data_IF_846168425810
#
_entry.id   IF_846168425810
#
_cell.length_a   1.000
_cell.length_b   1.000
_cell.length_c   1.000
_cell.angle_alpha   90.00
_cell.angle_beta   90.00
_cell.angle_gamma   90.00
#
_symmetry.space_group_name_H-M   'P 1'
#
loop_
_entity.id
_entity.type
_entity.pdbx_description
1 polymer ?
#
# COMPACT_ATOMS: atom_id res chain seq x y z
N UNK A 1 -8.77 2.62 16.26
CA UNK A 1 -8.87 1.95 15.26
C UNK A 1 -8.76 0.27 15.86
N UNK A 2 -9.85 -0.80 15.11
CA UNK A 2 -9.54 -1.84 15.96
C UNK A 2 -8.35 -2.88 14.56
N UNK A 3 -7.12 -3.86 15.31
CA UNK A 3 -6.65 -4.17 14.68
C UNK A 3 -7.35 -5.73 13.62
N UNK A 4 -8.27 -5.58 13.45
CA UNK A 4 -8.86 -6.58 12.37
C UNK A 4 -9.54 -5.48 11.38
N UNK A 5 -9.75 -4.46 11.41
CA UNK A 5 -10.01 -2.97 10.03
C UNK A 5 -9.43 -2.76 9.44
N UNK A 6 -7.91 -3.03 10.07
CA UNK A 6 -6.57 -2.45 9.41
C UNK A 6 -6.36 -3.75 8.64
N UNK A 7 -6.61 -4.77 9.05
CA UNK A 7 -5.84 -6.01 8.42
C UNK A 7 -7.06 -6.25 7.42
N UNK A 8 -8.00 -5.91 6.85
CA UNK A 8 -8.75 -5.95 6.05
C UNK A 8 -9.02 -5.03 4.95
N UNK A 9 -8.50 -3.54 5.55
CA UNK A 9 -7.71 -2.73 4.15
C UNK A 9 -6.56 -3.18 4.26
N UNK A 10 -5.48 -3.46 4.43
CA UNK A 10 -4.55 -3.85 4.32
C UNK A 10 -4.87 -5.52 3.21
N UNK A 11 -5.63 -6.07 3.26
CA UNK A 11 -5.89 -7.04 3.00
C UNK A 11 -6.98 -6.45 1.33
N UNK A 12 -7.68 -5.74 1.29
CA UNK A 12 -7.99 -5.35 0.37
C UNK A 12 -7.17 -4.65 -0.74
N UNK A 13 -6.28 -3.68 -0.44
CA UNK A 13 -4.66 -2.91 -0.91
C UNK A 13 -4.08 -4.26 -1.66
N UNK A 14 -3.92 -5.20 -0.95
CA UNK A 14 -2.79 -5.91 -1.74
C UNK A 14 -3.52 -6.84 -2.69
N UNK A 15 -4.68 -7.23 -2.55
CA UNK A 15 -5.43 -8.32 -3.57
C UNK A 15 -5.08 -7.18 -5.00
N UNK A 16 -5.72 -6.08 -4.57
CA UNK A 16 -5.98 -5.02 -5.68
C UNK A 16 -4.28 -5.10 -6.69
N UNK A 17 -3.29 -5.22 -5.86
CA UNK A 17 -2.33 -4.94 -6.15
C UNK A 17 -1.49 -6.30 -7.39
N UNK A 18 -2.08 -7.26 -6.42
CA UNK A 18 -1.31 -8.92 -6.93
C UNK A 18 -2.58 -9.06 -8.30
N UNK A 19 -3.69 -8.24 -8.16
CA UNK A 19 -4.14 -8.71 -9.44
C UNK A 19 -3.84 -7.78 -10.54
N UNK A 20 -3.36 -6.54 -10.20
CA UNK A 20 -2.74 -5.18 -11.18
C UNK A 20 -1.82 -6.15 -11.89
N UNK A 21 -0.79 -6.49 -10.93
CA UNK A 21 0.65 -7.36 -11.39
C UNK A 21 0.31 -8.26 -12.84
N UNK A 22 -1.17 -9.06 -12.08
CA UNK A 22 -1.47 -9.88 -12.96
C UNK A 22 -1.77 -9.82 -14.81
N UNK A 23 -2.63 -8.43 -14.68
CA UNK A 23 -2.74 -8.30 -15.34
C UNK A 23 -2.20 -7.31 -16.61
N UNK A 24 -0.50 -6.88 -15.87
CA UNK A 24 0.10 -5.89 -16.38
C UNK A 24 1.30 -7.27 -17.17
N UNK A 25 1.01 -8.05 -16.41
CA UNK A 25 1.84 -10.04 -16.65
C UNK A 25 1.08 -10.01 -18.23
N UNK A 26 0.26 -10.31 -17.97
CA UNK A 26 -1.10 -10.50 -19.17
C UNK A 26 -0.80 -9.43 -20.39
N UNK A 27 -1.01 -8.53 -20.08
CA UNK A 27 -0.72 -7.43 -21.02
C UNK A 27 0.79 -7.68 -21.83
N UNK A 28 1.62 -7.87 -21.60
CA UNK A 28 3.20 -8.62 -21.90
C UNK A 28 3.13 -8.78 -22.94
N UNK A 29 2.35 -10.06 -23.16
CA UNK A 29 1.89 -11.17 -24.32
C UNK A 29 1.41 -10.81 -25.50
N UNK A 30 2.14 -9.78 -26.36
CA UNK A 30 1.67 -9.12 -27.83
C UNK A 30 1.05 -7.77 -27.47
N UNK A 31 1.98 -6.93 -26.93
CA UNK A 31 1.32 -5.75 -27.34
C UNK A 31 3.01 -5.59 -28.22
N UNK A 32 2.57 -4.24 -28.45
CA UNK A 32 3.79 -3.76 -29.24
C UNK A 32 5.10 -3.03 -28.34
N UNK A 33 6.01 -3.26 -29.16
CA UNK A 33 7.34 -2.34 -28.42
C UNK A 33 7.07 -0.73 -28.48
N UNK A 34 5.73 -0.12 -29.17
CA UNK A 34 5.28 1.27 -28.66
C UNK A 34 4.29 1.19 -27.13
N UNK A 35 3.86 0.02 -26.72
CA UNK A 35 3.41 0.22 -25.78
C UNK A 35 4.32 -0.28 -24.63
N UNK A 36 5.61 -0.57 -24.88
CA UNK A 36 6.35 -1.54 -23.93
C UNK A 36 7.13 0.17 -22.55
N UNK A 37 7.39 0.72 -23.13
CA UNK A 37 7.67 1.73 -21.76
C UNK A 37 6.44 2.51 -20.94
N UNK A 38 5.07 2.51 -21.35
CA UNK A 38 4.03 2.55 -20.54
C UNK A 38 3.90 1.35 -20.09
N UNK A 39 4.05 0.00 -20.33
CA UNK A 39 3.85 -1.03 -19.09
C UNK A 39 4.85 -0.86 -18.22
N UNK A 40 6.33 -0.72 -18.76
CA UNK A 40 7.05 -1.12 -17.89
C UNK A 40 7.27 0.00 -16.68
N UNK A 41 6.64 1.38 -16.93
CA UNK A 41 5.94 2.62 -15.93
C UNK A 41 5.13 1.59 -15.10
N UNK A 42 4.13 1.19 -15.14
CA UNK A 42 2.50 0.20 -15.19
C UNK A 42 3.55 -0.59 -13.78
N UNK A 43 4.57 -1.38 -14.30
CA UNK A 43 4.91 -2.30 -13.27
C UNK A 43 5.64 -2.04 -12.34
N UNK A 44 6.39 -0.75 -12.92
CA UNK A 44 7.36 0.23 -11.68
C UNK A 44 6.80 0.68 -10.48
N UNK A 45 5.31 1.41 -11.13
CA UNK A 45 4.82 2.36 -10.34
C UNK A 45 3.89 0.90 -9.03
N UNK A 46 3.52 0.09 -9.64
CA UNK A 46 2.63 -0.96 -8.85
C UNK A 46 4.00 -1.07 -8.10
N UNK A 47 4.61 -1.82 -8.10
CA UNK A 47 5.99 -2.51 -7.76
C UNK A 47 6.29 -1.83 -6.05
N UNK A 48 6.57 -0.29 -6.67
CA UNK A 48 6.67 0.75 -5.56
C UNK A 48 5.45 0.86 -4.61
N UNK A 49 4.37 0.90 -5.04
CA UNK A 49 3.24 1.18 -4.34
C UNK A 49 3.47 -0.31 -3.22
N UNK A 50 3.57 -1.54 -3.69
CA UNK A 50 3.22 -2.66 -3.25
C UNK A 50 4.45 -2.52 -2.08
N UNK A 51 5.93 -2.21 -2.14
CA UNK A 51 6.96 -1.70 -1.47
C UNK A 51 6.52 -0.99 -0.09
N UNK A 52 5.73 0.03 -0.28
CA UNK A 52 5.25 1.17 0.50
C UNK A 52 4.35 0.28 1.47
N UNK A 53 3.14 -0.24 0.75
CA UNK A 53 2.45 -1.18 1.51
C UNK A 53 2.64 -1.67 2.37
N UNK A 54 4.22 -2.48 2.25
CA UNK A 54 4.73 -4.00 3.18
C UNK A 54 5.56 -3.33 4.05
N UNK A 55 6.13 -2.03 4.04
CA UNK A 55 7.02 -1.24 5.21
C UNK A 55 6.27 -0.15 5.83
N UNK A 56 5.24 0.02 5.65
CA UNK A 56 4.36 1.05 6.01
C UNK A 56 3.94 0.66 7.45
N UNK A 57 3.96 1.72 8.57
CA UNK A 57 3.69 1.20 9.49
C UNK A 57 1.77 1.61 9.60
N UNK A 58 0.94 0.38 9.50
CA UNK A 58 -0.34 0.26 9.48
C UNK A 58 -0.78 0.90 10.67
N UNK A 59 -0.42 0.76 11.88
CA UNK A 59 -1.05 1.65 13.25
C UNK A 59 -1.06 3.37 12.87
N UNK A 60 -0.17 3.79 12.01
CA UNK A 60 0.10 5.08 11.75
C UNK A 60 -1.12 5.65 10.16
N UNK A 61 -1.13 4.35 9.65
CA UNK A 61 -1.93 4.99 8.70
C UNK A 61 -3.41 5.20 9.07
N UNK A 62 -3.69 6.20 8.60
CA UNK A 62 -5.11 6.67 8.61
C UNK A 62 -6.17 5.57 7.68
N UNK A 63 -7.25 5.57 8.33
CA UNK A 63 -8.20 5.01 7.74
C UNK A 63 -8.60 5.63 6.38
N UNK A 64 -8.57 6.49 5.88
CA UNK A 64 -9.07 7.47 5.01
C UNK A 64 -8.06 7.57 4.01
N UNK A 65 -6.73 7.03 4.04
CA UNK A 65 -5.44 7.19 3.80
C UNK A 65 -5.14 5.94 2.83
N UNK A 66 -5.79 4.90 3.54
CA UNK A 66 -6.38 3.36 2.97
C UNK A 66 -7.24 3.51 2.29
N UNK A 67 -8.62 4.30 2.47
CA UNK A 67 -9.53 3.93 1.79
C UNK A 67 -9.54 4.51 0.25
N UNK A 68 -8.60 5.77 0.45
CA UNK A 68 -8.29 6.81 -0.86
C UNK A 68 -7.35 5.77 -2.13
N UNK A 69 -6.30 5.07 -1.10
CA UNK A 69 -5.54 4.36 -2.26
C UNK A 69 -6.24 3.02 -2.27
N UNK A 70 -7.03 2.86 -1.61
CA UNK A 70 -7.29 1.15 -2.10
C UNK A 70 -8.93 1.81 -3.13
N UNK A 71 -9.20 3.04 -3.24
CA UNK A 71 -9.84 3.29 -4.31
C UNK A 71 -9.62 3.83 -5.50
N UNK A 72 -8.37 4.61 -5.73
CA UNK A 72 -7.42 4.79 -6.86
C UNK A 72 -6.50 3.80 -7.76
N UNK A 73 -6.38 2.39 -6.58
CA UNK A 73 -6.24 1.31 -7.38
C UNK A 73 -7.08 0.35 -7.75
N UNK A 74 -8.15 0.40 -7.22
CA UNK A 74 -9.72 -0.13 -7.57
C UNK A 74 -10.02 0.25 -9.01
N UNK A 75 -9.41 1.68 -9.30
CA UNK A 75 -9.76 2.54 -10.37
C UNK A 75 -8.76 1.99 -11.64
N UNK A 76 -7.53 2.00 -11.27
CA UNK A 76 -6.93 1.62 -12.14
C UNK A 76 -6.72 0.23 -12.37
N UNK A 77 -7.17 -0.99 -11.79
CA UNK A 77 -7.20 -1.91 -11.47
C UNK A 77 -8.60 -2.67 -12.88
N UNK A 78 -9.56 -2.01 -12.57
CA UNK A 78 -10.77 -1.81 -13.81
C UNK A 78 -10.46 -1.18 -14.84
N UNK A 79 -8.98 -0.21 -15.39
CA UNK A 79 -9.29 0.06 -16.39
C UNK A 79 -7.47 -0.60 -16.90
N UNK A 80 -7.01 -1.44 -16.51
CA UNK A 80 -6.01 -2.50 -16.81
C UNK A 80 -6.68 -4.04 -16.76
N UNK A 81 -7.92 -4.16 -16.43
CA UNK A 81 -8.93 -5.50 -16.84
C UNK A 81 -9.37 -4.88 -18.12
N UNK A 82 -10.24 -3.50 -18.48
CA UNK A 82 -10.53 -3.20 -19.39
C UNK A 82 -9.46 -3.16 -20.89
N UNK A 83 -8.08 -3.15 -20.68
CA UNK A 83 -6.59 -3.07 -21.37
C UNK A 83 -6.68 -4.69 -21.69
N UNK A 84 -6.89 -5.15 -20.50
CA UNK A 84 -6.87 -7.00 -21.53
C UNK A 84 -7.87 -7.69 -22.03
N UNK A 85 -8.89 -6.80 -21.83
CA UNK A 85 -10.40 -7.07 -22.43
C UNK A 85 -9.85 -6.62 -23.87
N UNK A 86 -9.68 -5.36 -24.35
CA UNK A 86 -9.52 -4.13 -25.48
C UNK A 86 -8.89 -5.17 -26.59
N UNK A 87 -7.56 -5.67 -25.54
CA UNK A 87 -6.03 -6.34 -26.66
C UNK A 87 -7.09 -7.82 -26.62
N UNK A 88 -7.55 -8.45 -26.18
CA UNK A 88 -7.87 -9.31 -26.56
C UNK A 88 -8.95 -9.56 -27.84
N UNK A 89 -9.68 -8.34 -27.93
CA UNK A 89 -10.26 -7.74 -29.05
C UNK A 89 -9.62 -7.43 -30.01
N UNK A 90 -8.50 -7.16 -29.58
CA UNK A 90 -7.79 -6.33 -30.91
C UNK A 90 -8.02 -4.50 -31.18
N UNK A 91 -8.23 -4.72 -30.39
CA UNK A 91 -8.54 -3.33 -29.98
C UNK A 91 -6.95 -2.03 -29.75
N UNK A 92 -6.98 -0.92 -29.99
CA UNK A 92 -5.87 -0.35 -29.36
C UNK A 92 -5.80 -0.53 -27.95
N UNK A 93 -4.64 -0.73 -26.85
CA UNK A 93 -4.47 -0.06 -26.08
C UNK A 93 -4.01 0.90 -25.68
N UNK A 94 -4.95 1.68 -24.46
CA UNK A 94 -4.56 2.46 -23.71
C UNK A 94 -3.68 2.37 -22.34
N UNK A 95 -2.58 2.59 -22.51
CA UNK A 95 -1.62 2.42 -21.08
C UNK A 95 -1.37 4.07 -19.89
N UNK A 96 -1.72 4.96 -21.40
CA UNK A 96 -1.12 6.28 -20.87
C UNK A 96 -2.36 6.79 -19.52
N UNK A 97 -3.46 6.14 -20.12
CA UNK A 97 -4.46 6.60 -19.03
C UNK A 97 -4.65 5.41 -17.60
N UNK A 98 -4.28 4.43 -17.78
CA UNK A 98 -3.62 3.66 -16.75
C UNK A 98 -2.51 4.05 -15.58
N UNK A 99 -1.64 4.74 -16.47
CA UNK A 99 -0.64 5.35 -15.50
C UNK A 99 -0.94 6.70 -14.96
N UNK A 100 -1.83 7.63 -15.68
CA UNK A 100 -2.59 8.86 -14.83
C UNK A 100 -3.31 7.90 -13.59
N UNK A 101 -3.77 6.76 -13.69
CA UNK A 101 -4.38 6.46 -12.55
C UNK A 101 -3.68 5.92 -11.74
N UNK A 102 -2.62 5.31 -11.87
CA UNK A 102 -1.62 5.49 -11.16
C UNK A 102 -1.36 6.15 -10.02
N UNK A 103 -0.89 7.18 -10.65
CA UNK A 103 -0.27 8.75 -10.50
C UNK A 103 -0.89 9.19 -9.33
N UNK A 104 -2.44 9.15 -9.00
CA UNK A 104 -3.21 9.69 -7.89
C UNK A 104 -2.73 8.40 -6.85
N UNK A 105 -2.44 7.19 -7.11
CA UNK A 105 -2.57 6.21 -6.39
C UNK A 105 -0.33 6.08 -5.40
N UNK A 106 -0.20 7.18 -6.20
CA UNK A 106 1.41 7.20 -6.06
C UNK A 106 1.18 8.55 -5.00
N UNK A 107 0.54 9.25 -5.34
CA UNK A 107 0.22 11.00 -4.39
C UNK A 107 -0.16 10.52 -3.17
N UNK A 108 -1.52 9.20 -2.93
CA UNK A 108 -1.75 9.25 -1.85
C UNK A 108 -0.81 8.59 -0.63
N UNK A 109 0.41 8.17 -1.40
CA UNK A 109 1.75 7.38 -0.70
C UNK A 109 2.09 8.71 0.10
N UNK A 110 2.16 9.86 -0.49
CA UNK A 110 2.95 10.91 -0.01
C UNK A 110 2.43 11.05 1.26
N UNK A 111 1.33 11.17 1.75
CA UNK A 111 0.49 11.66 2.85
C UNK A 111 0.53 10.36 4.09
N UNK A 112 0.98 9.26 3.70
CA UNK A 112 1.51 7.93 4.06
C UNK A 112 2.58 7.98 5.04
N UNK A 113 2.56 7.98 6.45
CA UNK A 113 3.58 7.88 7.39
C UNK A 113 4.85 7.50 6.72
N UNK A 114 6.47 7.51 7.25
CA UNK A 114 7.72 7.34 6.71
C UNK A 114 7.77 5.80 7.02
N UNK A 115 8.14 5.00 5.70
CA UNK A 115 8.75 3.84 5.81
C UNK A 115 8.75 3.19 7.43
N UNK A 116 8.69 1.99 7.56
CA UNK A 116 9.68 1.68 9.02
C UNK A 116 10.79 1.43 8.69
N UNK A 117 11.73 2.11 9.00
CA UNK A 117 13.31 2.05 8.84
C UNK A 117 13.20 0.94 9.92
N UNK A 118 13.70 -0.70 9.76
CA UNK A 118 13.81 -1.66 9.96
C UNK A 118 14.57 -1.55 11.31
N UNK A 119 15.82 -0.37 11.28
CA UNK A 119 16.16 0.04 12.78
C UNK A 119 15.34 1.16 13.75
N UNK A 120 14.38 1.72 13.48
CA UNK A 120 13.81 2.63 13.95
C UNK A 120 12.54 1.99 14.34
N UNK A 121 12.54 0.63 14.38
CA UNK A 121 11.24 0.10 14.71
C UNK A 121 11.85 -0.92 15.62
N UNK A 122 12.77 -1.26 15.37
CA UNK A 122 13.53 -2.35 16.49
C UNK A 122 13.84 -1.04 17.93
N UNK A 123 14.34 -0.26 17.31
CA UNK A 123 14.76 0.62 18.81
C UNK A 123 13.17 1.10 19.44
N UNK A 124 12.18 1.59 18.54
CA UNK A 124 11.19 1.56 19.41
C UNK A 124 10.15 0.85 20.61
N UNK A 125 10.86 -0.28 19.54
CA UNK A 125 10.14 -1.77 20.61
C UNK A 125 10.89 -1.77 21.40
N UNK A 126 12.11 -1.71 21.78
CA UNK A 126 12.67 -2.04 22.63
C UNK A 126 13.07 -0.70 23.81
N UNK A 127 12.66 0.44 23.18
CA UNK A 127 12.23 1.53 24.09
C UNK A 127 11.45 1.35 25.16
N UNK A 128 10.20 0.44 23.76
CA UNK A 128 8.67 0.19 24.70
C UNK A 128 8.62 -0.56 25.83
N UNK A 129 9.30 -1.87 24.92
CA UNK A 129 9.45 -3.36 26.19
C UNK A 129 10.41 -2.60 27.16
N UNK A 130 11.13 -2.29 27.18
CA UNK A 130 12.31 -1.57 28.47
C UNK A 130 10.96 -1.13 29.26
N UNK A 131 10.35 0.18 28.81
CA UNK A 131 9.72 0.98 29.74
C UNK A 131 8.09 0.19 30.47
N UNK A 132 7.65 -1.03 30.00
CA UNK A 132 7.21 -2.20 29.96
C UNK A 132 7.66 -2.53 31.44
N UNK A 133 8.67 -2.95 31.29
CA UNK A 133 9.71 -4.00 32.11
C UNK A 133 9.83 -2.94 33.04
N UNK A 134 9.91 -1.68 32.92
CA UNK A 134 10.43 -0.47 34.38
C UNK A 134 9.21 0.04 34.83
N UNK A 135 7.80 0.00 34.42
CA UNK A 135 6.81 -0.30 35.22
C UNK A 135 6.09 -1.02 35.55
N UNK A 136 6.36 -2.49 35.89
CA UNK A 136 6.82 -3.87 35.98
C UNK A 136 7.20 -3.63 37.71
N UNK A 137 8.57 -2.77 37.43
CA UNK A 137 9.31 -3.14 38.76
C UNK A 137 9.61 -2.04 39.12
N UNK A 138 8.59 -1.19 38.78
CA UNK A 138 8.07 0.17 39.80
C UNK A 138 6.48 0.15 39.45
N UNK A 139 5.39 -0.24 40.03
CA UNK A 139 4.60 -0.38 40.31
C UNK A 139 4.35 0.92 41.02
N UNK A 140 3.56 2.26 40.57
CA UNK A 140 3.46 3.18 41.63
C UNK A 140 2.40 3.05 42.57
N UNK A 141 3.74 3.68 43.51
CA UNK A 141 2.79 3.30 44.98
C UNK A 141 2.02 4.20 44.68
N UNK A 142 0.69 4.34 45.31
CA UNK A 142 -0.51 4.88 45.35
C UNK A 142 -0.20 5.72 46.71
N UNK A 143 0.91 6.75 46.57
CA UNK A 143 0.52 7.72 47.74
C UNK A 143 -0.69 8.01 47.85
N UNK A 144 -1.97 7.21 48.33
CA UNK A 144 -2.98 7.61 49.20
C UNK A 144 -2.82 7.05 50.74
N UNK A 145 -1.77 7.90 51.62
CA UNK A 145 -1.92 8.48 53.10
C UNK A 145 -1.72 9.87 52.57
N UNK A 146 -2.96 10.16 53.29
CA UNK A 146 -2.89 11.74 53.69
C UNK A 146 -4.52 12.53 53.42
N UNK A 147 -5.24 11.66 54.17
CA UNK A 147 -6.34 12.47 54.90
C UNK A 147 -7.31 11.48 55.80
#
# INVERSE_FOLDING_TARGET
>A
MNRWEERIANGQVKASLQQAEAFAEELTEGLDETHLPELARVRRVLAHINAYVENADGELVGRAAHDNLAGHLGQALQQLQQQVDQKAQGSPVDLANVNDMLDYALDDLAYWPPLRTTNEVRAAQKATTALEADAKRHPRRSTEEGR
#
